data_IF_572850916391
#
_entry.id   IF_572850916391
#
_cell.length_a   1.000
_cell.length_b   1.000
_cell.length_c   1.000
_cell.angle_alpha   90.00
_cell.angle_beta   90.00
_cell.angle_gamma   90.00
#
_symmetry.space_group_name_H-M   'P 1'
#
loop_
_entity.id
_entity.type
_entity.pdbx_description
1 polymer ?
#
# COMPACT_ATOMS: atom_id res chain seq x y z
N UNK A 1 15.81 -5.01 28.83
CA UNK A 1 15.20 -3.96 27.50
C UNK A 1 15.41 -4.48 26.27
N UNK A 2 16.77 -3.61 25.91
CA UNK A 2 17.31 -3.94 24.44
C UNK A 2 17.43 -5.18 24.36
N UNK A 3 18.08 -6.34 25.16
CA UNK A 3 18.26 -7.59 24.57
C UNK A 3 16.94 -7.97 24.23
N UNK A 4 16.07 -7.82 24.90
CA UNK A 4 14.82 -8.57 24.99
C UNK A 4 13.79 -8.04 23.60
N UNK A 5 13.81 -6.88 23.45
CA UNK A 5 13.14 -5.91 21.80
C UNK A 5 14.06 -6.49 21.02
N UNK A 6 15.14 -6.58 20.71
CA UNK A 6 16.71 -7.04 19.86
C UNK A 6 15.80 -9.11 19.38
N UNK A 7 16.32 -9.71 20.59
CA UNK A 7 15.88 -11.31 20.06
C UNK A 7 13.96 -11.32 20.52
N UNK A 8 13.32 -10.44 20.42
CA UNK A 8 11.77 -10.71 19.95
C UNK A 8 11.86 -10.48 18.72
N UNK A 9 12.77 -9.13 17.90
CA UNK A 9 12.37 -8.72 16.95
C UNK A 9 13.01 -10.21 15.84
N UNK A 10 14.21 -10.38 16.24
CA UNK A 10 14.90 -11.22 15.78
C UNK A 10 13.81 -13.07 15.51
N UNK A 11 13.76 -12.97 16.46
CA UNK A 11 12.59 -14.43 16.28
C UNK A 11 11.46 -14.04 15.41
N UNK A 12 10.39 -12.97 15.38
CA UNK A 12 9.43 -12.46 14.71
C UNK A 12 10.05 -12.92 13.18
N UNK A 13 11.09 -12.09 12.55
CA UNK A 13 11.59 -12.27 11.09
C UNK A 13 11.90 -13.33 10.88
N UNK A 14 12.77 -14.46 11.61
CA UNK A 14 12.53 -16.36 11.67
C UNK A 14 11.01 -16.57 11.26
N UNK A 15 10.41 -16.38 11.99
CA UNK A 15 8.94 -16.58 11.71
C UNK A 15 8.13 -15.85 10.20
N UNK A 16 8.76 -14.94 10.08
CA UNK A 16 8.22 -14.65 8.23
C UNK A 16 8.67 -15.50 7.76
N UNK A 17 10.19 -15.63 7.64
CA UNK A 17 10.45 -16.86 6.64
C UNK A 17 10.36 -17.82 6.88
N UNK A 18 9.67 -18.34 7.78
CA UNK A 18 9.37 -19.95 8.12
C UNK A 18 7.74 -19.96 7.05
N UNK A 19 7.73 -18.76 7.16
CA UNK A 19 5.76 -18.61 6.35
C UNK A 19 5.90 -18.66 5.39
N UNK A 20 6.86 -17.53 4.87
CA UNK A 20 7.22 -17.44 3.09
C UNK A 20 8.01 -19.40 2.67
N UNK A 21 8.97 -19.96 3.25
CA UNK A 21 8.99 -20.96 2.99
C UNK A 21 8.35 -21.90 3.09
N UNK A 22 6.95 -21.86 4.06
CA UNK A 22 5.49 -22.80 3.57
C UNK A 22 4.89 -22.16 2.58
N UNK A 23 5.34 -21.32 2.40
CA UNK A 23 4.38 -21.03 0.44
C UNK A 23 2.88 -20.23 0.78
N UNK A 24 2.63 -19.67 2.11
CA UNK A 24 1.26 -19.13 2.56
C UNK A 24 1.18 -17.62 1.89
N UNK A 25 2.02 -16.96 1.43
CA UNK A 25 2.26 -15.92 0.68
C UNK A 25 3.85 -14.74 1.47
N UNK A 26 3.09 -14.00 1.11
CA UNK A 26 4.59 -13.09 1.95
C UNK A 26 4.47 -13.29 3.80
N UNK A 27 5.54 -13.57 4.46
CA UNK A 27 5.48 -14.06 6.05
C UNK A 27 5.39 -12.95 6.37
N UNK A 28 6.58 -11.29 6.49
CA UNK A 28 6.20 -10.28 6.83
C UNK A 28 4.96 -9.84 6.85
N UNK A 29 4.50 -9.66 5.79
CA UNK A 29 2.97 -8.73 5.50
C UNK A 29 1.94 -9.48 6.71
N UNK A 30 2.00 -11.06 6.86
CA UNK A 30 1.35 -11.97 7.39
C UNK A 30 1.36 -11.41 9.17
N UNK A 31 2.53 -11.09 9.23
CA UNK A 31 2.38 -11.11 10.82
C UNK A 31 2.34 -9.77 11.26
N UNK A 32 2.52 -8.89 10.38
CA UNK A 32 1.75 -7.09 10.36
C UNK A 32 0.54 -7.39 10.05
N UNK A 33 -0.47 -8.18 9.35
CA UNK A 33 -1.89 -7.82 9.23
C UNK A 33 -2.31 -8.65 10.49
N UNK A 34 -1.65 -9.70 11.02
CA UNK A 34 -2.13 -10.07 12.21
C UNK A 34 -2.64 -9.25 13.60
N UNK A 35 -0.86 -8.30 13.47
CA UNK A 35 -1.01 -7.50 14.73
C UNK A 35 -2.28 -6.67 14.22
N UNK A 36 -2.51 -6.00 13.29
CA UNK A 36 -3.50 -5.34 12.45
C UNK A 36 -4.71 -5.67 12.95
N UNK A 37 -5.28 -7.18 12.92
CA UNK A 37 -6.32 -7.68 13.05
C UNK A 37 -6.53 -8.02 14.18
N UNK A 38 -5.46 -7.96 14.90
CA UNK A 38 -5.92 -8.57 16.51
C UNK A 38 -6.34 -7.02 17.34
N UNK A 39 -6.12 -5.62 16.80
CA UNK A 39 -6.44 -4.05 17.40
C UNK A 39 -7.56 -4.17 16.91
N UNK A 40 -7.83 -4.48 16.00
CA UNK A 40 -9.53 -4.79 15.07
C UNK A 40 -10.86 -5.17 15.83
N UNK A 41 -10.17 -6.33 16.51
CA UNK A 41 -11.28 -7.22 17.02
C UNK A 41 -11.46 -6.22 18.61
N UNK A 42 -10.24 -5.89 18.90
CA UNK A 42 -10.26 -5.10 20.05
C UNK A 42 -11.14 -4.01 20.15
N UNK A 43 -10.47 -3.27 19.42
CA UNK A 43 -11.79 -1.71 19.12
C UNK A 43 -13.25 -2.02 18.53
N UNK A 44 -13.65 -3.24 17.97
CA UNK A 44 -15.18 -3.46 17.70
C UNK A 44 -15.55 -3.91 19.08
N UNK A 45 -15.27 -4.39 20.02
CA UNK A 45 -15.47 -4.87 21.32
C UNK A 45 -15.89 -3.76 22.06
N UNK A 46 -14.05 -3.05 22.21
CA UNK A 46 -14.85 -1.71 22.99
C UNK A 46 -15.88 -0.86 22.57
N UNK A 47 -15.95 -0.75 21.12
CA UNK A 47 -17.25 -0.15 20.65
C UNK A 47 -18.68 -0.64 21.07
N UNK A 48 -18.73 -2.15 20.99
CA UNK A 48 -19.84 -2.79 21.55
C UNK A 48 -19.84 -2.78 23.06
N UNK A 49 -18.96 -2.53 24.16
CA UNK A 49 -19.40 -1.98 25.98
C UNK A 49 -19.47 -0.60 25.46
N UNK A 50 -18.86 -0.25 25.00
CA UNK A 50 -19.46 1.67 25.01
C UNK A 50 -20.66 1.81 24.91
N UNK A 51 -21.61 0.90 23.83
CA UNK A 51 -23.14 1.21 23.68
C UNK A 51 -23.82 1.05 24.41
N UNK A 52 -23.38 -0.48 25.34
CA UNK A 52 -23.77 -0.89 26.42
C UNK A 52 -24.04 -0.23 27.62
N UNK A 53 -22.91 0.36 27.62
CA UNK A 53 -22.65 1.73 28.94
C UNK A 53 -23.47 3.06 29.11
N UNK A 54 -24.40 2.91 29.81
CA UNK A 54 -25.25 4.21 29.79
C UNK A 54 -24.42 5.64 30.23
N UNK A 55 -23.27 5.05 31.00
CA UNK A 55 -22.10 6.34 31.40
C UNK A 55 -22.19 7.21 30.21
N UNK A 56 -21.61 6.51 28.82
CA UNK A 56 -21.07 6.77 27.74
C UNK A 56 -21.44 7.74 26.62
N UNK A 57 -22.98 7.40 26.74
CA UNK A 57 -24.02 8.45 26.25
C UNK A 57 -23.86 8.67 24.43
N UNK A 58 -23.31 7.29 24.20
CA UNK A 58 -22.93 7.27 22.93
C UNK A 58 -23.91 7.11 21.72
N UNK A 59 -24.27 8.38 20.84
CA UNK A 59 -25.23 8.30 19.97
C UNK A 59 -25.38 7.34 18.82
N UNK A 60 -25.94 6.16 18.59
CA UNK A 60 -25.93 4.85 18.39
C UNK A 60 -25.69 5.09 16.45
N UNK A 61 -26.43 6.47 15.91
CA UNK A 61 -26.57 7.15 14.87
C UNK A 61 -24.73 7.60 14.46
N UNK A 62 -23.86 7.75 14.81
CA UNK A 62 -22.60 7.75 14.83
C UNK A 62 -21.63 6.85 15.09
N UNK A 63 -22.22 5.52 15.88
CA UNK A 63 -21.62 3.80 15.49
C UNK A 63 -22.16 3.30 14.43
N UNK A 64 -24.00 3.83 13.94
CA UNK A 64 -23.75 3.60 12.21
C UNK A 64 -22.94 3.96 11.18
N UNK A 65 -22.58 5.27 11.23
CA UNK A 65 -22.10 6.27 10.36
C UNK A 65 -20.63 5.53 10.32
N UNK A 66 -19.79 5.20 11.64
CA UNK A 66 -18.57 4.63 11.53
C UNK A 66 -18.16 3.21 10.99
N UNK A 67 -19.49 2.38 10.98
CA UNK A 67 -19.52 1.19 10.57
C UNK A 67 -19.55 1.55 9.25
N UNK A 68 -20.51 2.03 8.47
CA UNK A 68 -20.78 2.47 7.44
C UNK A 68 -19.32 2.88 6.49
N UNK A 69 -18.90 4.06 7.10
CA UNK A 69 -17.49 4.45 6.54
C UNK A 69 -16.64 3.60 6.38
N UNK A 70 -16.24 2.42 7.47
CA UNK A 70 -15.38 1.22 7.06
C UNK A 70 -15.86 0.47 6.22
N UNK A 71 -17.11 0.50 6.28
CA UNK A 71 -17.34 -0.97 4.68
C UNK A 71 -17.29 -0.21 3.51
N UNK A 72 -17.69 1.37 3.32
CA UNK A 72 -17.10 2.01 2.22
C UNK A 72 -15.51 2.05 1.68
N UNK A 73 -14.69 2.39 2.76
CA UNK A 73 -13.44 2.28 2.59
C UNK A 73 -12.87 0.65 2.45
N UNK A 74 -13.27 -0.51 2.60
CA UNK A 74 -12.95 -1.65 2.38
C UNK A 74 -13.42 -2.18 1.02
N UNK A 75 -14.92 -1.43 0.42
CA UNK A 75 -15.35 -1.54 -0.86
C UNK A 75 -14.10 -1.00 -2.09
N UNK A 76 -13.80 0.32 -1.81
CA UNK A 76 -12.78 1.10 -2.37
C UNK A 76 -11.46 0.26 -2.80
N UNK A 77 -11.58 0.13 -1.37
CA UNK A 77 -9.58 -0.82 -1.45
C UNK A 77 -10.24 -1.66 -2.35
N UNK A 78 -10.96 -2.97 -2.52
CA UNK A 78 -11.60 -3.88 -3.20
C UNK A 78 -11.16 -3.54 -4.98
N UNK A 79 -11.97 -1.87 -4.58
CA UNK A 79 -12.21 -1.79 -6.24
C UNK A 79 -11.14 -1.36 -6.66
N UNK A 80 -9.84 -0.95 -6.06
CA UNK A 80 -8.59 -0.51 -6.54
C UNK A 80 -8.10 -1.49 -6.60
N UNK A 81 -7.95 -2.78 -5.70
CA UNK A 81 -7.30 -3.80 -6.30
C UNK A 81 -7.67 -4.78 -7.45
N UNK A 82 -8.63 -4.50 -8.14
CA UNK A 82 -9.39 -5.15 -9.21
C UNK A 82 -9.26 -4.52 -10.23
N UNK A 83 -8.87 -2.56 -10.30
CA UNK A 83 -8.45 -1.99 -11.20
C UNK A 83 -7.51 -2.39 -11.83
N UNK A 84 -7.75 -2.73 -13.00
CA UNK A 84 -6.41 -3.50 -14.21
C UNK A 84 -6.88 -2.97 -15.68
N UNK A 85 -5.53 -2.42 -15.96
CA UNK A 85 -5.45 -1.60 -17.63
C UNK A 85 -5.13 -2.97 -18.14
N UNK A 86 -6.28 -3.58 -19.11
CA UNK A 86 -5.54 -4.76 -20.38
C UNK A 86 -4.95 -4.15 -21.49
N UNK A 87 -3.54 -4.60 -21.77
CA UNK A 87 -3.01 -4.01 -22.89
C UNK A 87 -2.88 -5.18 -23.72
N UNK A 88 -3.23 -5.15 -25.00
CA UNK A 88 -3.22 -5.93 -25.73
C UNK A 88 -2.11 -6.19 -26.67
N UNK A 89 -1.56 -7.76 -26.59
CA UNK A 89 -0.94 -8.19 -27.16
C UNK A 89 -1.21 -9.62 -28.09
N UNK A 90 -0.21 -9.02 -29.30
CA UNK A 90 -0.34 -10.37 -30.32
C UNK A 90 1.36 -11.29 -30.43
N UNK A 91 0.75 -12.67 -30.01
CA UNK A 91 1.98 -13.17 -30.26
C UNK A 91 1.68 -14.14 -32.13
N UNK A 92 3.47 -13.89 -32.28
CA UNK A 92 2.94 -14.54 -33.86
C UNK A 92 3.26 -16.25 -33.44
N UNK A 93 2.11 -17.13 -34.20
CA UNK A 93 2.24 -18.67 -34.06
C UNK A 93 2.97 -19.36 -34.92
N UNK A 94 4.02 -19.77 -34.32
CA UNK A 94 4.90 -20.53 -35.16
C UNK A 94 4.86 -20.87 -36.34
N UNK A 95 3.68 -21.96 -36.89
CA UNK A 95 3.17 -22.65 -38.22
C UNK A 95 2.18 -21.96 -38.57
N UNK A 96 1.57 -21.11 -38.48
CA UNK A 96 0.08 -20.08 -38.79
C UNK A 96 0.27 -18.71 -39.28
N UNK A 97 -0.46 -18.12 -40.21
CA UNK A 97 -0.90 -17.24 -40.37
C UNK A 97 -1.91 -16.34 -39.53
N UNK A 98 -1.85 -17.21 -38.24
CA UNK A 98 -2.93 -16.67 -37.01
C UNK A 98 -2.47 -16.02 -36.08
N UNK A 99 -2.62 -14.83 -35.93
CA UNK A 99 -1.89 -14.59 -34.19
C UNK A 99 -2.86 -14.55 -32.95
N UNK A 100 -2.37 -14.97 -32.06
CA UNK A 100 -2.92 -15.45 -30.82
C UNK A 100 -2.91 -13.74 -30.00
N UNK A 101 -4.28 -13.97 -29.94
CA UNK A 101 -4.58 -12.16 -29.11
C UNK A 101 -4.22 -12.75 -27.51
N UNK A 102 -3.57 -12.08 -26.44
CA UNK A 102 -3.44 -11.97 -25.42
C UNK A 102 -3.76 -10.75 -24.89
N UNK A 103 -3.52 -10.66 -23.55
CA UNK A 103 -3.58 -9.41 -23.01
C UNK A 103 -2.93 -9.56 -21.56
N UNK A 104 -1.91 -8.47 -21.94
CA UNK A 104 -0.90 -7.70 -20.31
C UNK A 104 -2.06 -6.85 -19.53
N UNK A 105 -2.01 -7.41 -18.16
CA UNK A 105 -2.74 -7.01 -17.46
C UNK A 105 -1.93 -6.27 -16.57
N UNK A 106 -1.76 -4.80 -16.23
CA UNK A 106 -1.13 -3.56 -16.00
C UNK A 106 -2.30 -3.08 -14.71
N UNK A 107 -1.86 -3.77 -13.08
CA UNK A 107 -2.79 -2.90 -12.05
C UNK A 107 -2.58 -1.68 -12.05
N UNK A 108 -3.34 -1.06 -11.35
CA UNK A 108 -3.40 0.47 -11.14
C UNK A 108 -2.76 0.73 -10.14
N UNK A 109 -2.02 -0.50 -8.93
CA UNK A 109 -0.81 -0.56 -8.09
C UNK A 109 -0.48 -1.62 -7.93
N UNK A 110 0.13 -1.80 -8.44
CA UNK A 110 1.11 -3.26 -8.20
C UNK A 110 1.90 -3.75 -6.61
N UNK A 111 2.59 -2.39 -6.30
CA UNK A 111 3.06 -2.43 -5.23
C UNK A 111 1.95 -3.00 -4.26
N UNK A 112 0.65 -2.75 -4.05
CA UNK A 112 -0.63 -3.27 -2.65
C UNK A 112 -0.32 -2.06 -1.95
N UNK A 113 -0.25 -2.53 -0.78
CA UNK A 113 -0.72 -1.89 0.80
C UNK A 113 1.01 -1.43 1.13
N UNK A 114 1.98 -1.52 0.68
CA UNK A 114 3.43 -1.60 1.12
C UNK A 114 3.89 -0.27 1.24
N UNK A 115 3.12 1.07 0.02
CA UNK A 115 4.06 2.23 0.09
C UNK A 115 2.96 2.95 1.44
N UNK A 116 2.37 2.66 1.58
CA UNK A 116 0.88 3.20 2.74
C UNK A 116 1.84 2.49 3.96
N UNK A 117 2.56 1.38 3.99
CA UNK A 117 3.03 1.36 5.48
C UNK A 117 4.39 1.64 5.37
N UNK A 118 5.56 1.90 4.33
CA UNK A 118 6.81 2.56 4.43
C UNK A 118 6.16 4.01 4.65
N UNK A 119 5.73 4.53 4.00
CA UNK A 119 5.15 6.22 4.42
C UNK A 119 5.31 6.56 5.68
N UNK A 120 4.54 5.28 6.16
CA UNK A 120 3.71 5.42 7.98
C UNK A 120 5.02 5.32 8.59
N UNK A 121 5.22 4.35 8.90
CA UNK A 121 6.84 4.04 9.41
C UNK A 121 7.96 4.90 9.44
N UNK A 122 8.17 5.74 7.70
CA UNK A 122 8.97 6.43 7.87
C UNK A 122 8.72 7.99 8.70
N UNK A 123 7.36 8.35 8.66
CA UNK A 123 7.03 9.69 9.32
C UNK A 123 6.79 9.11 11.23
N UNK A 124 6.89 7.81 11.34
CA UNK A 124 6.49 7.69 12.97
C UNK A 124 7.92 7.16 13.33
N UNK A 125 8.88 6.97 12.92
CA UNK A 125 10.39 6.31 13.44
C UNK A 125 11.13 7.94 13.78
N UNK A 126 11.31 9.08 13.30
CA UNK A 126 11.59 10.51 13.87
C UNK A 126 11.30 10.58 14.88
N UNK A 127 9.29 10.51 15.04
CA UNK A 127 8.61 11.43 15.69
C UNK A 127 8.66 10.37 17.16
N UNK A 128 9.23 9.32 17.22
CA UNK A 128 9.07 8.11 18.78
C UNK A 128 10.59 8.31 18.48
N UNK A 129 11.66 9.09 17.80
CA UNK A 129 12.94 9.44 18.61
C UNK A 129 13.02 10.73 19.40
N UNK A 130 12.24 11.68 18.80
CA UNK A 130 12.42 13.17 18.95
C UNK A 130 11.15 13.37 19.98
N UNK A 131 10.60 12.21 20.36
CA UNK A 131 9.30 12.49 21.99
C UNK A 131 10.22 12.09 22.91
N UNK A 132 11.23 11.20 22.78
CA UNK A 132 12.45 10.96 24.01
C UNK A 132 13.08 12.40 24.47
N UNK A 133 13.01 13.03 23.44
CA UNK A 133 13.68 14.52 23.84
C UNK A 133 12.89 15.57 23.63
N UNK A 134 11.70 15.41 23.87
CA UNK A 134 10.53 16.08 24.12
C UNK A 134 10.91 17.49 25.10
N UNK A 135 11.45 16.96 26.65
CA UNK A 135 11.70 17.40 27.67
C UNK A 135 12.63 18.52 27.48
N UNK A 136 14.18 18.23 27.04
CA UNK A 136 15.38 18.76 26.83
C UNK A 136 15.13 20.21 25.59
N UNK A 137 14.71 19.65 24.68
CA UNK A 137 14.55 20.40 23.20
C UNK A 137 13.38 21.51 22.85
N UNK A 138 13.47 22.80 23.42
CA UNK A 138 12.25 23.40 22.57
C UNK A 138 12.21 23.49 20.66
N UNK A 139 12.80 22.94 20.27
CA UNK A 139 12.73 22.60 18.51
C UNK A 139 12.01 21.20 18.51
N UNK A 140 12.59 20.34 19.46
CA UNK A 140 11.89 19.09 19.34
C UNK A 140 10.46 18.95 19.50
N UNK A 141 9.98 19.97 20.60
CA UNK A 141 8.61 20.29 21.24
C UNK A 141 7.55 20.75 19.70
N UNK A 142 8.74 21.80 19.24
CA UNK A 142 7.76 22.58 18.12
C UNK A 142 7.77 21.78 16.74
N UNK A 143 8.39 21.06 17.04
CA UNK A 143 8.76 19.30 15.59
C UNK A 143 7.44 18.97 15.78
N UNK A 144 7.65 18.37 16.64
CA UNK A 144 6.37 17.14 17.43
C UNK A 144 4.78 17.90 17.02
N UNK A 145 4.60 19.32 17.82
CA UNK A 145 3.52 19.72 17.57
C UNK A 145 2.98 20.00 16.40
N UNK A 146 4.04 20.37 15.18
CA UNK A 146 3.78 20.51 14.08
C UNK A 146 3.57 18.72 12.84
N UNK A 147 4.02 17.97 13.53
CA UNK A 147 3.89 16.60 13.30
C UNK A 147 2.91 15.58 13.91
N UNK A 148 1.99 16.38 14.86
CA UNK A 148 0.92 15.68 15.64
C UNK A 148 -0.07 14.67 14.32
N UNK A 149 -0.26 13.66 14.94
CA UNK A 149 -0.83 12.26 14.49
C UNK A 149 -2.49 13.66 14.44
N UNK A 150 -3.02 13.10 13.16
CA UNK A 150 -4.35 13.74 12.58
C UNK A 150 -3.90 15.81 12.67
N UNK A 151 -2.98 16.04 12.57
CA UNK A 151 -2.31 17.56 12.31
C UNK A 151 -2.55 17.66 10.45
N UNK A 152 -2.48 18.64 9.44
CA UNK A 152 -2.64 18.94 8.90
C UNK A 152 -1.23 18.51 7.73
N UNK A 153 -0.64 19.08 8.72
CA UNK A 153 1.13 18.85 8.21
C UNK A 153 1.26 17.60 8.16
N UNK A 154 1.12 16.28 9.06
CA UNK A 154 1.11 15.26 9.20
C UNK A 154 0.23 14.63 8.24
N UNK A 155 -0.93 15.04 7.69
CA UNK A 155 -1.22 14.19 6.57
C UNK A 155 -0.79 14.37 5.57
N UNK A 156 -0.54 16.08 4.67
CA UNK A 156 0.59 16.31 3.93
C UNK A 156 1.34 15.68 3.84
N UNK A 157 2.47 15.68 4.65
CA UNK A 157 3.55 15.05 4.24
C UNK A 157 2.93 13.68 4.25
N UNK A 158 2.30 12.80 4.49
CA UNK A 158 1.86 11.61 4.54
C UNK A 158 1.22 11.30 3.19
N UNK A 159 0.61 12.40 2.68
CA UNK A 159 0.22 11.40 1.01
C UNK A 159 1.23 11.89 0.20
N UNK A 160 2.69 13.03 0.39
CA UNK A 160 3.78 12.98 -0.80
C UNK A 160 4.38 12.27 -0.65
N UNK A 161 4.24 11.20 0.83
CA UNK A 161 5.18 10.15 0.96
C UNK A 161 4.48 8.63 0.47
N UNK A 162 3.18 8.75 0.40
CA UNK A 162 2.86 7.35 0.03
C UNK A 162 2.58 7.50 -1.73
N UNK A 163 2.56 9.11 -2.38
CA UNK A 163 2.88 8.76 -3.65
C UNK A 163 4.26 8.59 -4.35
N UNK A 164 5.18 9.10 -3.75
CA UNK A 164 6.59 9.43 -3.76
C UNK A 164 6.89 7.69 -3.36
N UNK A 165 6.61 6.81 -2.55
CA UNK A 165 6.46 5.55 -2.35
C UNK A 165 6.25 4.60 -3.22
N UNK A 166 4.37 5.31 -3.66
CA UNK A 166 3.73 4.31 -4.80
C UNK A 166 4.63 4.27 -5.86
N UNK A 167 5.29 5.50 -6.76
CA UNK A 167 6.12 5.38 -7.81
C UNK A 167 7.60 4.88 -7.27
N UNK A 168 8.19 4.95 -6.54
CA UNK A 168 9.23 4.11 -6.21
C UNK A 168 9.43 2.36 -6.22
N UNK A 169 7.99 1.96 -5.56
CA UNK A 169 8.11 0.69 -5.38
C UNK A 169 7.67 -0.15 -6.87
N UNK A 170 6.81 0.89 -7.03
CA UNK A 170 5.88 0.34 -8.59
C UNK A 170 6.75 0.15 -9.90
N UNK A 171 7.94 1.14 -9.87
CA UNK A 171 9.04 0.97 -10.96
C UNK A 171 9.91 -0.22 -10.36
N UNK A 172 10.76 -0.28 -9.54
CA UNK A 172 11.71 -1.55 -9.11
C UNK A 172 10.83 -2.68 -9.40
N UNK A 173 9.45 -2.95 -8.70
CA UNK A 173 8.88 -3.80 -9.44
C UNK A 173 7.98 -4.36 -10.70
N UNK A 174 8.04 -3.60 -10.77
CA UNK A 174 7.33 -3.33 -12.63
C UNK A 174 8.22 -2.63 -13.94
N UNK A 175 9.44 -3.14 -13.97
CA UNK A 175 10.10 -2.50 -15.08
C UNK A 175 9.72 -2.59 -16.46
N UNK A 176 9.62 -1.30 -17.16
CA UNK A 176 9.16 -1.83 -18.06
C UNK A 176 10.01 -1.85 -19.14
N UNK A 177 11.35 -1.15 -18.94
CA UNK A 177 12.36 -2.52 -19.73
C UNK A 177 12.34 -4.07 -19.54
N UNK A 178 12.06 -4.57 -18.57
CA UNK A 178 11.91 -6.27 -18.78
C UNK A 178 10.74 -6.66 -18.55
N UNK A 179 9.70 -6.16 -18.89
CA UNK A 179 8.20 -6.53 -19.13
C UNK A 179 8.54 -6.01 -20.85
N UNK A 180 9.18 -5.20 -21.27
CA UNK A 180 8.89 -5.05 -23.01
C UNK A 180 10.06 -6.02 -23.73
N UNK A 181 10.89 -6.31 -22.99
CA UNK A 181 11.90 -7.36 -23.04
C UNK A 181 11.55 -8.18 -23.00
N UNK A 182 10.39 -8.85 -22.12
CA UNK A 182 10.20 -10.59 -22.02
C UNK A 182 9.27 -10.72 -22.94
N UNK A 183 8.26 -9.55 -23.69
CA UNK A 183 7.12 -9.61 -24.73
C UNK A 183 7.95 -9.90 -25.93
N UNK A 184 9.48 -9.14 -26.04
CA UNK A 184 10.23 -9.41 -27.80
C UNK A 184 10.83 -10.43 -27.30
N UNK A 185 11.18 -11.37 -26.34
CA UNK A 185 11.80 -12.99 -25.85
C UNK A 185 10.96 -13.82 -26.42
N UNK A 186 9.34 -13.72 -26.15
CA UNK A 186 8.39 -14.49 -26.44
C UNK A 186 7.72 -14.19 -27.55
N UNK A 187 8.30 -13.51 -28.57
CA UNK A 187 7.80 -13.22 -29.87
C UNK A 187 6.73 -12.68 -30.23
N UNK A 188 6.31 -11.39 -28.74
CA UNK A 188 4.82 -10.86 -28.79
C UNK A 188 5.05 -9.53 -29.55
N UNK A 189 4.12 -8.55 -29.97
CA UNK A 189 4.07 -7.64 -30.25
C UNK A 189 2.92 -6.73 -29.64
N UNK A 190 2.72 -5.27 -29.31
CA UNK A 190 2.04 -4.92 -28.89
C UNK A 190 1.29 -3.65 -30.54
N UNK A 191 0.09 -4.15 -30.99
CA UNK A 191 -0.42 -3.84 -32.25
C UNK A 191 -0.07 -1.95 -32.39
N UNK A 192 0.15 -1.35 -33.33
CA UNK A 192 0.48 0.07 -33.50
C UNK A 192 1.43 0.31 -32.90
N UNK A 193 2.71 -0.58 -32.17
CA UNK A 193 3.58 0.22 -31.75
C UNK A 193 5.07 -0.56 -32.52
N UNK A 194 6.06 0.50 -32.67
CA UNK A 194 7.10 -0.21 -33.21
C UNK A 194 7.91 -0.72 -32.03
N UNK A 195 8.53 -1.58 -32.55
CA UNK A 195 8.92 -3.17 -30.99
C UNK A 195 10.26 -1.86 -30.18
N UNK A 196 11.02 -0.87 -30.86
CA UNK A 196 12.03 -0.30 -29.84
C UNK A 196 11.00 0.94 -28.88
N UNK A 197 9.87 1.33 -29.58
CA UNK A 197 9.47 2.05 -28.89
C UNK A 197 8.23 1.55 -27.82
N UNK A 198 8.19 0.34 -27.55
CA UNK A 198 7.51 -0.73 -26.90
C UNK A 198 7.65 -0.18 -25.20
N UNK A 199 9.14 0.14 -24.88
CA UNK A 199 9.72 0.25 -23.54
C UNK A 199 9.01 1.80 -23.37
N UNK A 200 9.28 2.48 -24.08
CA UNK A 200 8.48 3.85 -23.91
C UNK A 200 7.25 4.48 -23.54
N UNK A 201 6.27 2.88 -24.43
CA UNK A 201 4.81 3.49 -24.05
C UNK A 201 4.85 2.58 -23.29
N UNK A 202 5.15 1.64 -22.64
CA UNK A 202 4.79 1.13 -20.98
C UNK A 202 4.96 1.83 -19.98
N UNK A 203 6.04 2.94 -20.17
CA UNK A 203 6.97 3.19 -19.26
C UNK A 203 5.65 4.80 -19.35
N UNK A 204 4.81 5.07 -20.15
CA UNK A 204 4.21 5.91 -20.36
C UNK A 204 2.95 6.03 -19.64
N UNK A 205 2.30 4.76 -20.15
CA UNK A 205 1.19 4.39 -19.26
C UNK A 205 1.10 3.76 -17.94
N UNK A 206 2.43 2.89 -17.57
CA UNK A 206 2.64 2.93 -16.31
C UNK A 206 2.41 4.16 -15.85
N UNK A 207 3.25 5.53 -16.16
CA UNK A 207 3.17 6.54 -15.24
C UNK A 207 1.72 7.28 -15.12
N UNK A 208 1.27 7.09 -16.18
CA UNK A 208 -0.58 7.48 -16.12
C UNK A 208 -1.10 6.81 -15.17
N UNK A 209 -1.38 5.25 -15.23
CA UNK A 209 -1.91 4.33 -14.18
C UNK A 209 -1.06 4.88 -12.52
N UNK A 210 -0.47 5.22 -12.65
CA UNK A 210 0.62 4.74 -11.05
C UNK A 210 -0.18 6.56 -10.67
N UNK A 211 -0.07 7.24 -11.32
CA UNK A 211 -0.57 8.37 -11.28
C UNK A 211 -2.00 8.63 -10.33
N UNK A 212 -2.70 7.62 -10.96
CA UNK A 212 -4.32 8.17 -10.54
C UNK A 212 -4.52 6.75 -9.79
N UNK A 213 -3.32 5.57 -9.19
CA UNK A 213 -3.41 5.27 -8.58
C UNK A 213 -2.82 5.37 -7.01
N UNK A 214 -2.26 6.38 -7.04
CA UNK A 214 -1.66 6.81 -5.68
C UNK A 214 -1.91 8.05 -5.07
N UNK A 215 -2.72 8.76 -6.06
CA UNK A 215 -3.75 9.60 -5.62
C UNK A 215 -5.07 8.68 -4.57
N UNK A 216 -5.17 7.76 -5.65
CA UNK A 216 -6.25 7.23 -4.96
C UNK A 216 -5.62 6.53 -3.45
N UNK A 217 -5.11 5.89 -3.49
CA UNK A 217 -4.22 5.21 -2.02
C UNK A 217 -4.11 5.99 -0.76
N UNK A 218 -3.66 7.26 -1.36
CA UNK A 218 -3.40 8.45 -0.23
C UNK A 218 -4.79 8.86 -0.05
N UNK A 219 -5.53 9.54 -0.81
CA UNK A 219 -7.23 9.48 0.02
C UNK A 219 -7.77 8.48 0.71
N UNK A 220 -7.66 7.04 0.52
CA UNK A 220 -8.27 5.85 1.12
C UNK A 220 -7.13 6.02 2.45
N UNK A 221 -6.16 6.21 2.64
CA UNK A 221 -4.98 6.97 3.73
C UNK A 221 -5.48 7.71 4.71
N UNK A 222 -6.33 8.78 4.35
CA UNK A 222 -6.65 9.95 4.43
C UNK A 222 -8.00 9.49 5.48
N UNK A 223 -9.05 8.65 4.61
CA UNK A 223 -10.26 9.16 5.38
C UNK A 223 -11.03 8.54 6.73
N UNK A 224 -9.85 7.59 7.35
CA UNK A 224 -9.71 7.22 8.48
C UNK A 224 -9.74 8.05 9.92
N UNK A 225 -8.66 9.27 9.37
CA UNK A 225 -8.11 10.65 10.37
C UNK A 225 -8.90 11.68 10.20
#
# INVERSE_FOLDING_TARGET
>A
AILTVTTGTFILLWLGEQINQRGVGNGTSLIIFSGIVVRLQAALFNLFQSMQDPSQNVNPVFVILIISIFVLVVVLIIYEYKAQMRIAIHYARANSNSTVSSYLPIKLNPSGVLPVIFASVLITLPLQILSGFAETSSIARQILSYLRPNGFYYTFLNVILIIGFTYFYSKIQLSPKDISNNIRKNGGVIPGIKSDEMEKYLDEIMNKTLFSGSIFLSIIAIIPF
#
